data_IF_771391864186
#
_entry.id   IF_771391864186
#
_cell.length_a   1.000
_cell.length_b   1.000
_cell.length_c   1.000
_cell.angle_alpha   90.00
_cell.angle_beta   90.00
_cell.angle_gamma   90.00
#
_symmetry.space_group_name_H-M   'P 1'
#
loop_
_entity.id
_entity.type
_entity.pdbx_description
1 polymer ?
#
# COMPACT_ATOMS: atom_id res chain seq x y z
N UNK A 1 -22.56 38.26 -13.28
CA UNK A 1 -22.91 37.16 -14.01
C UNK A 1 -21.79 36.21 -14.28
N UNK A 2 -20.85 35.22 -13.42
CA UNK A 2 -20.31 33.94 -13.70
C UNK A 2 -19.72 33.16 -12.46
N UNK A 3 -20.81 33.07 -11.65
CA UNK A 3 -20.65 31.86 -10.40
C UNK A 3 -21.07 30.15 -10.77
N UNK A 4 -21.84 30.66 -11.81
CA UNK A 4 -22.30 29.03 -12.06
C UNK A 4 -22.05 28.35 -12.70
N UNK A 5 -20.35 28.24 -13.27
CA UNK A 5 -20.07 27.63 -14.29
C UNK A 5 -19.12 26.83 -13.41
N UNK A 6 -18.35 27.22 -12.47
CA UNK A 6 -17.61 26.54 -11.53
C UNK A 6 -18.24 25.53 -10.82
N UNK A 7 -19.27 25.31 -10.56
CA UNK A 7 -19.81 24.27 -9.27
C UNK A 7 -20.62 23.35 -10.09
N UNK A 8 -20.94 23.81 -11.27
CA UNK A 8 -20.75 21.99 -12.46
C UNK A 8 -19.98 22.04 -13.26
N UNK A 9 -18.39 22.34 -13.13
CA UNK A 9 -17.34 21.32 -13.22
C UNK A 9 -17.06 20.60 -12.53
N UNK A 10 -17.16 21.30 -10.77
CA UNK A 10 -16.36 20.34 -9.92
C UNK A 10 -17.31 19.02 -9.85
N UNK A 11 -18.62 19.38 -9.72
CA UNK A 11 -19.90 18.07 -9.53
C UNK A 11 -19.65 17.32 -10.79
N UNK A 12 -19.26 17.66 -12.34
CA UNK A 12 -18.71 16.64 -13.16
C UNK A 12 -17.26 16.22 -12.61
N UNK A 13 -16.28 16.80 -12.40
CA UNK A 13 -15.39 16.47 -11.73
C UNK A 13 -15.47 14.89 -10.70
N UNK A 14 -16.59 15.50 -10.02
CA UNK A 14 -16.81 14.28 -8.57
C UNK A 14 -17.42 13.40 -8.95
N UNK A 15 -18.03 13.35 -9.65
CA UNK A 15 -19.17 11.96 -10.47
C UNK A 15 -18.35 11.20 -10.93
N UNK A 16 -17.30 11.62 -12.17
CA UNK A 16 -15.96 10.84 -12.90
C UNK A 16 -14.76 9.80 -12.25
N UNK A 17 -14.55 10.77 -11.00
CA UNK A 17 -13.39 10.27 -10.07
C UNK A 17 -14.25 9.26 -9.22
N UNK A 18 -15.70 9.46 -8.60
CA UNK A 18 -16.21 8.54 -7.89
C UNK A 18 -16.36 7.24 -9.15
N UNK A 19 -17.17 7.64 -10.04
CA UNK A 19 -17.59 6.43 -11.28
C UNK A 19 -15.96 5.62 -11.44
N UNK A 20 -15.12 5.76 -11.23
CA UNK A 20 -13.59 5.04 -11.99
C UNK A 20 -13.64 4.12 -10.56
N UNK A 21 -13.38 4.76 -9.46
CA UNK A 21 -13.14 3.99 -8.04
C UNK A 21 -14.40 2.88 -7.74
N UNK A 22 -15.14 2.96 -8.25
CA UNK A 22 -16.34 2.02 -8.09
C UNK A 22 -16.12 0.63 -9.13
N UNK A 23 -15.65 1.17 -10.20
CA UNK A 23 -15.66 -0.20 -11.09
C UNK A 23 -14.82 -1.03 -10.65
N UNK A 24 -13.82 -0.71 -9.66
CA UNK A 24 -12.35 -1.11 -9.41
C UNK A 24 -12.89 -2.30 -7.96
N UNK A 25 -13.95 -2.23 -7.49
CA UNK A 25 -14.30 -2.56 -6.48
C UNK A 25 -15.56 -3.90 -6.66
N UNK A 26 -15.89 -4.12 -7.85
CA UNK A 26 -17.06 -4.93 -8.39
C UNK A 26 -16.30 -6.38 -8.67
N UNK A 27 -15.09 -6.62 -8.59
CA UNK A 27 -14.51 -7.44 -8.86
C UNK A 27 -13.71 -8.33 -7.45
N UNK A 28 -13.61 -7.51 -6.47
CA UNK A 28 -13.17 -8.36 -5.54
C UNK A 28 -14.02 -8.76 -4.71
N UNK A 29 -14.35 -10.53 -4.65
CA UNK A 29 -15.71 -10.91 -4.05
C UNK A 29 -15.51 -10.44 -2.63
N UNK A 30 -16.83 -10.22 -2.31
CA UNK A 30 -16.82 -10.40 -0.44
C UNK A 30 -16.81 -11.74 0.32
N UNK A 31 -16.06 -11.95 1.10
CA UNK A 31 -15.85 -13.07 1.67
C UNK A 31 -16.94 -12.70 2.87
N UNK A 32 -17.89 -12.88 3.10
CA UNK A 32 -18.69 -12.59 4.62
C UNK A 32 -17.65 -14.02 5.83
N UNK A 33 -17.20 -13.09 6.44
CA UNK A 33 -16.91 -13.69 7.75
C UNK A 33 -18.19 -13.98 9.04
N UNK A 34 -18.67 -14.83 8.79
CA UNK A 34 -19.37 -15.64 9.80
C UNK A 34 -19.14 -15.25 11.29
N UNK A 35 -20.21 -14.84 12.13
CA UNK A 35 -20.05 -14.52 13.77
C UNK A 35 -19.38 -16.23 14.56
N UNK A 36 -18.15 -15.99 14.80
CA UNK A 36 -17.35 -17.22 15.33
C UNK A 36 -18.39 -17.43 16.91
N UNK A 37 -18.72 -18.40 17.27
CA UNK A 37 -19.64 -18.53 18.31
C UNK A 37 -18.28 -18.63 20.12
N UNK A 38 -18.85 -17.61 20.97
CA UNK A 38 -17.93 -17.94 21.89
C UNK A 38 -18.51 -18.80 23.23
N UNK A 39 -17.48 -20.18 22.70
CA UNK A 39 -17.28 -20.90 23.72
C UNK A 39 -16.63 -20.93 25.02
N UNK A 40 -17.11 -20.64 26.35
CA UNK A 40 -16.31 -20.76 27.57
C UNK A 40 -15.71 -21.83 27.58
N UNK A 41 -14.06 -21.54 27.65
CA UNK A 41 -13.13 -21.94 28.54
C UNK A 41 -12.37 -22.29 29.49
N UNK A 42 -12.26 -23.15 30.18
CA UNK A 42 -11.93 -22.91 31.71
C UNK A 42 -10.66 -22.71 31.71
N UNK A 43 -10.20 -21.75 32.66
CA UNK A 43 -8.89 -21.46 32.66
C UNK A 43 -8.23 -22.36 33.69
N UNK A 44 -6.51 -23.59 33.14
CA UNK A 44 -5.84 -23.63 33.51
C UNK A 44 -4.93 -23.28 33.25
N UNK A 45 -4.16 -22.26 33.97
CA UNK A 45 -2.98 -21.62 34.14
C UNK A 45 -1.91 -22.55 33.98
N UNK A 46 -1.53 -23.20 33.02
CA UNK A 46 0.21 -23.45 32.50
C UNK A 46 0.73 -22.35 31.95
N UNK A 47 1.27 -21.59 33.24
CA UNK A 47 2.37 -20.98 32.90
C UNK A 47 3.66 -21.94 32.05
N UNK A 48 3.05 -21.74 30.77
CA UNK A 48 4.55 -22.14 29.87
C UNK A 48 5.23 -20.66 30.01
N UNK A 49 6.73 -20.83 30.33
CA UNK A 49 7.91 -20.07 29.78
C UNK A 49 7.64 -19.85 28.57
N UNK A 50 6.72 -18.96 27.84
CA UNK A 50 7.38 -18.82 26.23
C UNK A 50 8.72 -18.51 26.01
N UNK A 51 9.49 -19.08 25.35
CA UNK A 51 11.17 -18.11 24.77
C UNK A 51 10.78 -17.13 24.65
N UNK A 52 11.40 -16.16 24.87
CA UNK A 52 11.46 -14.71 24.44
C UNK A 52 11.74 -14.61 23.08
N UNK A 53 11.12 -13.89 22.56
CA UNK A 53 11.53 -13.45 21.30
C UNK A 53 12.54 -13.22 20.91
N UNK A 54 13.64 -13.85 19.84
CA UNK A 54 14.97 -12.93 19.84
C UNK A 54 15.11 -11.91 19.60
N UNK A 55 16.39 -10.61 19.79
CA UNK A 55 16.18 -9.52 19.74
C UNK A 55 16.06 -9.11 18.01
N UNK A 56 16.90 -10.15 17.66
CA UNK A 56 17.11 -10.30 15.92
C UNK A 56 15.60 -10.11 15.26
N UNK A 57 15.14 -10.79 15.69
CA UNK A 57 13.75 -11.15 15.11
C UNK A 57 12.63 -9.41 15.47
N UNK A 58 13.15 -9.14 16.01
CA UNK A 58 12.17 -7.87 17.25
C UNK A 58 12.79 -6.86 16.00
N UNK A 59 14.52 -6.51 15.61
CA UNK A 59 14.66 -5.68 14.98
C UNK A 59 14.31 -5.86 13.65
N UNK A 60 13.91 -6.44 13.17
CA UNK A 60 13.75 -7.12 11.46
C UNK A 60 12.15 -6.82 11.26
N UNK A 61 11.33 -6.88 12.75
CA UNK A 61 9.95 -6.63 12.66
C UNK A 61 9.64 -4.90 12.42
N UNK A 62 10.69 -4.00 13.52
CA UNK A 62 11.13 -2.68 13.64
C UNK A 62 11.28 -1.81 12.09
N UNK A 63 12.51 -2.20 12.08
CA UNK A 63 12.96 -1.95 10.52
C UNK A 63 11.81 -2.14 9.48
N UNK A 64 11.47 -3.03 9.27
CA UNK A 64 10.42 -3.51 8.30
C UNK A 64 9.05 -2.51 8.56
N UNK A 65 8.84 -2.65 9.69
CA UNK A 65 7.43 -1.65 10.05
C UNK A 65 7.85 -0.43 9.98
N UNK A 66 8.96 0.08 10.39
CA UNK A 66 9.30 1.61 9.90
C UNK A 66 9.42 2.00 8.79
N UNK A 67 10.02 1.63 7.75
CA UNK A 67 10.37 1.42 6.57
C UNK A 67 8.41 1.49 5.78
N UNK A 68 7.96 0.92 6.22
CA UNK A 68 6.63 0.52 5.09
C UNK A 68 5.67 1.81 6.13
N UNK A 69 5.93 2.22 7.09
CA UNK A 69 5.14 3.10 7.84
C UNK A 69 5.88 4.35 7.03
N UNK A 70 7.08 4.69 6.86
CA UNK A 70 7.25 5.68 5.83
C UNK A 70 6.78 5.92 4.64
N UNK A 71 6.73 4.38 3.67
CA UNK A 71 6.23 4.54 2.88
C UNK A 71 4.91 4.91 2.32
N UNK A 72 3.79 4.68 3.08
CA UNK A 72 2.69 5.04 2.90
C UNK A 72 2.36 6.56 3.75
N UNK A 73 3.21 7.56 4.92
CA UNK A 73 3.31 8.40 4.97
C UNK A 73 3.89 9.48 4.17
N UNK A 74 5.06 9.02 2.95
CA UNK A 74 4.99 9.95 2.31
C UNK A 74 4.48 9.81 1.21
N UNK A 75 3.91 8.86 0.89
CA UNK A 75 2.43 8.76 -0.40
C UNK A 75 1.56 9.48 -0.08
N UNK A 76 0.97 9.58 2.03
CA UNK A 76 0.01 10.49 1.97
C UNK A 76 0.36 12.33 1.18
N UNK A 77 1.53 12.10 2.14
CA UNK A 77 1.78 13.58 1.53
C UNK A 77 2.07 14.28 0.13
N UNK A 78 2.02 12.92 -0.71
CA UNK A 78 2.38 13.31 -2.11
C UNK A 78 0.94 13.26 -2.83
N UNK A 79 -0.05 12.36 -1.75
CA UNK A 79 -1.05 12.86 -2.58
C UNK A 79 -1.96 14.14 -2.11
N UNK A 80 -1.70 14.88 -0.93
CA UNK A 80 -2.03 15.95 -0.22
C UNK A 80 -1.94 17.05 -1.26
N UNK A 81 -0.37 17.36 -1.59
CA UNK A 81 0.31 18.21 -2.14
C UNK A 81 0.14 18.42 -3.28
N UNK A 82 -0.17 16.93 -3.85
CA UNK A 82 -1.05 16.90 -5.30
C UNK A 82 -2.17 17.24 -5.36
N UNK A 83 -2.93 17.52 -4.85
CA UNK A 83 -4.22 17.38 -4.64
C UNK A 83 -4.43 19.54 -4.43
N UNK A 84 -3.53 19.64 -3.49
CA UNK A 84 -3.54 21.59 -3.14
C UNK A 84 -3.04 21.72 -4.30
N UNK A 85 -1.63 21.42 -5.07
CA UNK A 85 -1.10 22.04 -5.35
C UNK A 85 0.34 22.58 -5.85
N UNK A 86 0.22 22.33 -4.56
CA UNK A 86 1.71 22.68 -3.57
C UNK A 86 2.65 22.58 -4.07
N UNK A 87 4.09 23.45 -3.78
CA UNK A 87 5.25 24.20 -4.87
C UNK A 87 5.77 23.03 -4.16
N UNK A 88 5.65 22.38 -2.83
CA UNK A 88 6.23 20.82 -2.29
C UNK A 88 6.48 19.28 -2.78
N UNK A 89 5.65 19.48 -3.82
CA UNK A 89 5.69 18.20 -4.42
C UNK A 89 6.44 17.28 -4.91
N UNK A 90 7.22 18.05 -5.71
CA UNK A 90 8.58 17.82 -6.20
C UNK A 90 9.36 17.18 -4.88
N UNK A 91 9.50 17.87 -3.84
CA UNK A 91 10.19 17.06 -3.10
C UNK A 91 9.88 16.07 -1.82
N UNK A 92 8.46 15.90 -1.85
CA UNK A 92 7.55 14.94 -1.30
C UNK A 92 8.55 13.79 -2.18
N UNK A 93 7.68 14.26 -3.40
CA UNK A 93 8.06 12.92 -4.34
C UNK A 93 9.19 12.32 -4.33
N UNK A 94 10.56 12.72 -4.69
CA UNK A 94 11.88 12.69 -4.53
C UNK A 94 12.24 11.63 -3.03
N UNK A 95 11.60 12.56 -1.58
CA UNK A 95 11.99 11.52 -0.40
C UNK A 95 11.03 10.23 -0.50
N UNK A 96 9.84 10.06 -1.58
CA UNK A 96 9.19 9.33 -1.30
C UNK A 96 9.85 8.12 -2.21
N UNK A 97 10.06 8.38 -3.85
CA UNK A 97 11.13 7.68 -4.25
C UNK A 97 12.73 6.99 -3.52
N UNK A 98 12.72 8.00 -2.93
CA UNK A 98 14.39 7.44 -1.99
C UNK A 98 13.70 6.28 -1.13
N UNK A 99 12.24 6.70 -0.26
CA UNK A 99 12.37 5.48 0.46
C UNK A 99 12.02 3.68 -0.66
N UNK A 100 11.63 3.85 -1.44
CA UNK A 100 11.90 2.42 -2.25
C UNK A 100 13.19 1.93 -2.81
N UNK A 101 14.32 3.19 -2.32
CA UNK A 101 15.54 2.83 -2.88
C UNK A 101 15.84 1.68 -1.11
N UNK A 102 15.72 2.73 0.00
CA UNK A 102 15.46 1.97 0.93
C UNK A 102 15.40 0.63 1.65
N UNK A 103 14.00 0.43 1.59
CA UNK A 103 13.34 -0.99 1.28
C UNK A 103 13.95 -1.34 0.69
N UNK A 104 14.16 -1.43 -1.17
CA UNK A 104 14.86 -2.02 -1.50
C UNK A 104 16.61 -2.61 -1.19
N UNK A 105 17.22 -1.83 -0.47
CA UNK A 105 18.30 -1.87 0.35
C UNK A 105 18.17 -3.18 1.37
N UNK A 106 16.97 -3.18 2.42
CA UNK A 106 16.68 -3.45 3.80
C UNK A 106 16.51 -5.26 3.38
N UNK A 107 15.63 -5.64 1.51
CA UNK A 107 15.35 -6.66 1.07
C UNK A 107 16.85 -7.46 0.65
N UNK A 108 17.52 -6.45 -0.24
CA UNK A 108 19.06 -6.52 -0.89
C UNK A 108 20.21 -7.64 0.58
N UNK A 109 19.92 -6.49 1.73
CA UNK A 109 20.88 -7.20 2.57
C UNK A 109 20.75 -8.57 3.11
N UNK A 110 19.03 -9.17 2.57
CA UNK A 110 18.52 -10.97 3.10
C UNK A 110 19.18 -11.94 1.68
N UNK A 111 18.25 -10.93 0.49
CA UNK A 111 18.09 -11.90 -0.58
C UNK A 111 19.75 -11.10 -1.61
N UNK A 112 20.72 -10.44 -1.15
CA UNK A 112 21.43 -9.91 -2.02
C UNK A 112 21.35 -8.91 -2.94
N UNK A 113 22.06 -7.87 -3.60
CA UNK A 113 22.40 -6.73 -4.12
C UNK A 113 21.16 -6.69 -5.41
N UNK A 114 21.56 -7.39 -6.35
CA UNK A 114 20.69 -8.20 -7.40
C UNK A 114 19.09 -7.88 -6.78
N UNK A 115 18.68 -8.93 -6.13
CA UNK A 115 17.35 -8.36 -5.45
C UNK A 115 16.71 -7.45 -4.68
N UNK A 116 17.22 -6.56 -4.15
CA UNK A 116 17.63 -5.70 -3.47
C UNK A 116 16.90 -4.26 -4.84
N UNK A 117 17.87 -4.16 -5.85
CA UNK A 117 17.82 -3.32 -6.83
C UNK A 117 16.45 -3.93 -7.62
N UNK A 118 16.31 -4.80 -7.99
CA UNK A 118 15.06 -5.52 -8.98
C UNK A 118 14.00 -4.76 -8.12
N UNK A 119 13.72 -5.43 -6.93
CA UNK A 119 12.90 -4.62 -5.72
C UNK A 119 12.86 -3.17 -5.89
N UNK A 120 13.75 -2.40 -5.52
CA UNK A 120 13.94 -1.12 -6.09
C UNK A 120 13.08 -0.38 -7.10
N UNK A 121 13.54 -0.89 -8.36
CA UNK A 121 13.20 -0.54 -9.83
C UNK A 121 11.44 -0.92 -9.72
N UNK A 122 10.76 -2.23 -8.94
CA UNK A 122 9.60 -2.20 -9.37
C UNK A 122 9.07 -1.15 -8.46
N UNK A 123 9.28 -1.03 -7.35
CA UNK A 123 8.89 -0.10 -6.37
C UNK A 123 9.07 1.61 -6.70
N UNK A 124 9.79 1.85 -7.60
CA UNK A 124 9.81 3.18 -7.90
C UNK A 124 8.81 3.43 -9.06
N UNK A 125 9.02 2.24 -10.37
CA UNK A 125 7.73 2.10 -11.11
C UNK A 125 6.20 2.26 -10.42
N UNK A 126 5.83 1.31 -9.67
CA UNK A 126 4.98 1.65 -9.17
C UNK A 126 4.59 2.92 -8.45
N UNK A 127 5.17 4.02 -7.77
CA UNK A 127 5.15 5.02 -7.52
C UNK A 127 4.54 5.77 -8.76
N UNK A 128 5.96 6.01 -9.82
CA UNK A 128 5.54 6.41 -11.15
C UNK A 128 3.93 6.25 -11.43
N UNK A 129 3.74 5.22 -11.34
CA UNK A 129 2.40 4.80 -12.28
C UNK A 129 1.07 5.63 -11.69
N UNK A 130 1.72 5.30 -9.86
CA UNK A 130 0.26 5.93 -8.90
C UNK A 130 0.28 7.52 -9.60
N UNK A 131 1.06 8.37 -9.59
CA UNK A 131 1.41 9.37 -9.94
C UNK A 131 0.15 9.60 -10.99
N UNK A 132 0.69 8.66 -12.40
CA UNK A 132 -0.45 8.81 -13.29
C UNK A 132 -1.57 8.72 -13.47
N UNK A 133 -2.24 8.17 -12.39
CA UNK A 133 -3.62 7.74 -11.95
C UNK A 133 -4.00 8.95 -11.36
N UNK A 134 -2.87 9.76 -10.03
CA UNK A 134 -3.29 10.80 -10.02
C UNK A 134 -3.85 11.93 -11.11
N UNK A 135 -2.95 11.75 -11.79
CA UNK A 135 -2.92 13.04 -12.76
C UNK A 135 -4.11 12.74 -13.78
N UNK A 136 -4.62 11.63 -13.87
CA UNK A 136 -5.47 11.00 -15.14
C UNK A 136 -6.68 11.36 -13.95
N UNK A 137 -7.11 11.29 -13.23
CA UNK A 137 -7.79 11.67 -12.31
C UNK A 137 -8.57 12.96 -12.19
N UNK A 138 -7.11 13.81 -12.14
CA UNK A 138 -7.12 15.47 -11.79
C UNK A 138 -7.92 15.63 -13.14
N UNK A 139 -7.48 15.47 -14.32
CA UNK A 139 -7.64 15.68 -15.57
C UNK A 139 -9.17 15.23 -15.88
N UNK A 140 -10.24 14.66 -14.98
CA UNK A 140 -11.47 14.11 -15.04
C UNK A 140 -11.32 12.87 -16.48
N UNK A 141 -10.65 12.22 -17.04
CA UNK A 141 -10.60 11.79 -18.19
C UNK A 141 -10.74 9.84 -17.75
N UNK A 142 -11.90 9.12 -17.71
CA UNK A 142 -12.17 8.30 -17.34
C UNK A 142 -11.32 7.25 -18.11
N UNK A 143 -10.99 7.38 -19.25
CA UNK A 143 -10.46 6.34 -19.69
C UNK A 143 -8.73 6.24 -19.82
N UNK A 144 -8.01 7.31 -19.45
CA UNK A 144 -6.85 7.94 -19.22
C UNK A 144 -6.90 7.21 -17.39
N UNK A 145 -7.59 7.18 -16.47
CA UNK A 145 -7.86 6.72 -15.40
C UNK A 145 -7.53 5.11 -15.50
N UNK A 146 -8.26 4.69 -16.58
CA UNK A 146 -8.53 2.89 -16.37
C UNK A 146 -7.35 2.76 -16.92
N UNK A 147 -6.80 3.44 -18.07
CA UNK A 147 -5.22 2.56 -18.82
C UNK A 147 -4.38 2.71 -17.32
N UNK A 148 -4.49 3.71 -16.83
CA UNK A 148 -3.17 4.44 -15.64
C UNK A 148 -3.63 3.08 -14.76
N UNK A 149 -4.90 2.79 -14.35
CA UNK A 149 -4.97 1.60 -12.90
C UNK A 149 -4.60 0.54 -13.71
N UNK A 150 -4.97 0.13 -14.78
CA UNK A 150 -4.60 -1.04 -15.66
C UNK A 150 -3.21 -1.37 -15.04
N UNK A 151 -2.15 -0.73 -15.62
CA UNK A 151 -0.79 -0.62 -15.76
C UNK A 151 -0.24 -0.91 -14.40
N UNK A 152 -0.78 0.05 -13.39
CA UNK A 152 -0.89 0.02 -11.95
C UNK A 152 -0.94 -1.61 -11.19
N UNK A 153 -2.43 -2.21 -11.63
CA UNK A 153 -2.27 -3.35 -11.11
C UNK A 153 -1.44 -4.10 -11.59
N UNK A 154 -0.99 -4.43 -12.92
CA UNK A 154 -0.01 -5.21 -13.65
C UNK A 154 1.12 -4.50 -13.22
N UNK A 155 1.87 -4.06 -12.34
CA UNK A 155 3.27 -3.74 -11.78
C UNK A 155 2.71 -4.41 -10.04
N UNK A 156 1.46 -4.32 -9.74
CA UNK A 156 1.18 -4.57 -8.34
C UNK A 156 1.76 -6.84 -8.75
N UNK A 157 0.97 -6.99 -9.37
CA UNK A 157 1.21 -7.96 -9.76
C UNK A 157 2.67 -9.11 -10.24
N UNK A 158 3.54 -7.71 -10.86
CA UNK A 158 5.18 -8.01 -10.86
C UNK A 158 5.66 -8.06 -9.59
N UNK A 159 5.66 -7.44 -9.13
CA UNK A 159 5.80 -7.39 -7.18
C UNK A 159 5.54 -8.17 -6.82
N UNK A 160 4.30 -8.78 -6.68
CA UNK A 160 3.56 -10.56 -5.65
C UNK A 160 4.57 -11.12 -6.42
N UNK A 161 4.53 -11.52 -7.74
CA UNK A 161 5.69 -12.53 -8.61
C UNK A 161 6.81 -12.46 -8.21
N UNK A 162 7.46 -11.31 -8.07
CA UNK A 162 8.98 -11.16 -7.33
C UNK A 162 9.34 -11.85 -5.80
N UNK A 163 8.26 -11.12 -5.30
CA UNK A 163 8.43 -11.77 -3.52
C UNK A 163 8.03 -13.05 -3.87
N UNK A 164 6.89 -13.55 -4.59
CA UNK A 164 6.86 -15.42 -4.31
C UNK A 164 8.05 -15.85 -4.82
N UNK A 165 8.76 -15.09 -5.55
CA UNK A 165 9.77 -16.35 -6.58
C UNK A 165 10.70 -16.48 -5.41
N UNK A 166 11.01 -15.01 -4.79
CA UNK A 166 12.22 -15.00 -3.26
C UNK A 166 12.02 -15.68 -2.19
N UNK A 167 10.77 -15.93 -1.77
CA UNK A 167 11.02 -16.55 -0.96
C UNK A 167 9.53 -17.59 -0.81
N UNK A 168 9.78 -19.00 -0.58
CA UNK A 168 8.70 -19.77 -0.52
C UNK A 168 7.66 -19.55 0.31
N UNK A 169 7.62 -18.74 1.26
CA UNK A 169 7.17 -18.32 2.47
C UNK A 169 5.57 -17.47 2.05
N UNK A 170 5.64 -16.40 0.83
CA UNK A 170 5.20 -15.71 0.53
C UNK A 170 4.52 -16.33 -0.98
N UNK A 171 3.47 -16.98 -0.37
CA UNK A 171 2.34 -16.83 -1.60
C UNK A 171 1.96 -16.28 -3.24
N UNK A 172 2.35 -16.70 -3.78
CA UNK A 172 1.63 -15.16 -5.02
C UNK A 172 0.46 -15.08 -4.41
N UNK A 173 -0.70 -15.87 -4.48
CA UNK A 173 -1.70 -15.62 -4.71
C UNK A 173 -2.16 -14.26 -3.39
N UNK A 174 -1.35 -14.81 -2.21
CA UNK A 174 -1.69 -13.94 -0.79
C UNK A 174 -0.86 -12.22 -1.49
N UNK A 175 0.50 -12.75 -1.72
CA UNK A 175 1.66 -11.25 -2.42
C UNK A 175 0.15 -10.47 -3.07
N UNK A 176 -0.56 -11.21 -4.35
CA UNK A 176 -1.60 -10.64 -5.02
C UNK A 176 -2.41 -9.35 -4.34
N UNK A 177 -3.00 -10.34 -3.48
CA UNK A 177 -4.40 -10.36 -2.77
C UNK A 177 -3.52 -9.20 -1.95
N UNK A 178 -2.64 -9.23 -1.29
CA UNK A 178 -1.82 -8.03 -0.60
C UNK A 178 -2.14 -6.51 -1.32
N UNK A 179 -1.38 -6.64 -2.58
CA UNK A 179 -0.93 -5.55 -3.33
C UNK A 179 -2.08 -4.81 -3.91
N UNK A 180 -3.56 -6.25 -3.89
CA UNK A 180 -4.42 -5.35 -4.94
C UNK A 180 -5.20 -4.47 -3.62
N UNK A 181 -5.64 -5.07 -2.33
CA UNK A 181 -6.21 -4.11 -0.63
C UNK A 181 -5.14 -2.97 -0.97
N UNK A 182 -3.67 -3.25 -0.81
CA UNK A 182 -2.92 -1.62 -0.96
C UNK A 182 -3.59 -0.80 -2.23
N UNK A 183 -3.87 -1.50 -3.28
CA UNK A 183 -3.93 -0.24 -4.91
C UNK A 183 -5.32 0.54 -4.06
N UNK A 184 -6.17 -0.21 -3.27
CA UNK A 184 -7.90 0.04 -2.97
C UNK A 184 -7.87 0.83 -2.41
N UNK A 185 -7.03 0.59 -1.02
CA UNK A 185 -7.08 2.03 -0.43
C UNK A 185 -6.64 2.81 -0.53
N UNK A 186 -5.40 2.97 -1.28
CA UNK A 186 -4.59 4.43 -1.75
C UNK A 186 -5.78 4.78 -2.97
N UNK A 187 -6.30 4.50 -3.40
CA UNK A 187 -7.25 4.88 -4.42
C UNK A 187 -8.33 5.88 -3.72
N UNK A 188 -9.06 5.00 -2.84
CA UNK A 188 -10.01 5.34 -1.64
C UNK A 188 -9.83 6.77 -1.39
N UNK A 189 -8.17 6.55 -0.62
CA UNK A 189 -7.80 7.93 0.05
C UNK A 189 -7.48 8.84 -1.19
N UNK A 190 -6.84 8.99 -2.09
CA UNK A 190 -6.38 9.56 -2.81
C UNK A 190 -8.15 10.39 -3.92
N UNK A 191 -8.99 9.67 -4.30
CA UNK A 191 -9.99 10.40 -4.40
C UNK A 191 -10.96 11.02 -3.75
N UNK A 192 -10.62 10.74 -2.22
CA UNK A 192 -11.36 11.46 -0.96
C UNK A 192 -10.76 12.60 -0.83
N UNK A 193 -9.14 12.81 -1.09
CA UNK A 193 -8.43 14.29 -1.17
C UNK A 193 -9.04 14.69 -2.59
N UNK A 194 -9.00 14.17 -3.31
CA UNK A 194 -8.90 15.38 -4.52
C UNK A 194 -10.56 15.67 -4.80
N UNK A 195 -11.40 15.08 -4.22
CA UNK A 195 -12.62 15.78 -4.12
C UNK A 195 -13.06 16.86 -3.09
N UNK A 196 -11.92 16.72 -2.17
CA UNK A 196 -11.86 17.56 -0.82
C UNK A 196 -12.99 17.08 0.81
N UNK A 197 -13.56 15.83 0.05
CA UNK A 197 -13.60 14.67 1.72
C UNK A 197 -12.12 14.53 2.24
N UNK A 198 -12.01 15.45 3.17
CA UNK A 198 -10.52 15.08 4.34
C UNK A 198 -11.36 14.41 5.28
N UNK A 199 -11.93 14.61 5.49
CA UNK A 199 -12.36 13.40 6.72
C UNK A 199 -12.70 12.22 6.29
N UNK A 200 -13.22 11.87 4.77
CA UNK A 200 -13.34 10.72 4.50
C UNK A 200 -11.58 10.26 4.18
N UNK A 201 -11.05 11.26 3.84
CA UNK A 201 -9.65 11.13 3.31
C UNK A 201 -8.53 10.18 4.59
N UNK A 202 -8.71 11.19 5.77
CA UNK A 202 -8.18 10.58 6.84
C UNK A 202 -8.61 8.88 7.63
N UNK A 203 -9.91 8.65 7.36
CA UNK A 203 -10.46 7.73 7.47
C UNK A 203 -10.18 6.59 6.46
N UNK A 204 -9.65 6.68 5.07
CA UNK A 204 -9.37 6.02 4.10
C UNK A 204 -7.36 5.26 4.29
N UNK A 205 -6.98 6.93 5.04
CA UNK A 205 -5.13 6.78 5.24
C UNK A 205 -5.26 5.72 6.82
N UNK A 206 -6.20 5.34 7.68
CA UNK A 206 -6.31 4.46 8.77
C UNK A 206 -6.16 3.22 8.50
N UNK A 207 -6.74 3.07 6.84
CA UNK A 207 -6.96 1.71 6.60
C UNK A 207 -5.41 1.36 5.84
N UNK A 208 -4.77 2.48 5.22
CA UNK A 208 -4.12 2.30 4.69
C UNK A 208 -2.41 1.75 5.92
N UNK A 209 -2.59 2.94 6.48
CA UNK A 209 -1.34 2.63 7.65
C UNK A 209 -1.75 1.20 8.02
N UNK A 210 -2.58 0.95 9.04
CA UNK A 210 -2.92 -0.86 9.11
C UNK A 210 -2.94 -1.98 8.06
N UNK A 211 -2.58 -1.57 7.36
CA UNK A 211 -2.54 -2.18 6.17
C UNK A 211 -0.98 -2.66 5.61
N UNK A 212 -0.39 -1.77 5.50
CA UNK A 212 1.34 -1.06 5.53
C UNK A 212 1.86 -2.27 7.12
N UNK A 213 1.17 -1.94 7.99
CA UNK A 213 1.90 -2.36 8.90
C UNK A 213 1.66 -4.44 9.04
N UNK A 214 0.23 -4.85 8.56
CA UNK A 214 0.35 -5.79 8.31
C UNK A 214 1.19 -6.55 6.97
N UNK A 215 1.50 -5.54 5.99
CA UNK A 215 2.33 -5.83 5.07
C UNK A 215 3.83 -5.97 5.70
N UNK A 216 4.02 -5.07 6.41
CA UNK A 216 5.25 -5.22 7.07
C UNK A 216 5.97 -6.84 7.81
N UNK A 217 4.38 -7.19 8.70
CA UNK A 217 4.84 -8.20 9.44
C UNK A 217 4.87 -9.62 8.75
N UNK A 218 4.06 -9.63 7.29
CA UNK A 218 4.21 -11.17 6.30
C UNK A 218 5.07 -11.34 5.93
N UNK A 219 5.96 -9.51 5.59
CA UNK A 219 7.32 -10.06 4.79
C UNK A 219 8.18 -10.32 5.68
N UNK A 220 8.67 -9.91 6.88
CA UNK A 220 9.26 -10.11 7.93
C UNK A 220 9.36 -11.42 8.52
N UNK A 221 7.89 -12.13 8.57
CA UNK A 221 7.63 -13.47 9.14
C UNK A 221 7.95 -14.94 7.93
N UNK A 222 8.08 -14.06 6.67
CA UNK A 222 8.74 -14.82 5.50
C UNK A 222 10.30 -15.18 5.49
N UNK A 223 10.74 -13.91 5.61
CA UNK A 223 12.36 -13.43 5.99
C UNK A 223 12.87 -14.49 7.32
N UNK A 224 12.06 -14.30 8.33
CA UNK A 224 12.22 -15.42 9.47
C UNK A 224 12.44 -17.01 9.27
N UNK A 225 11.30 -17.32 8.75
CA UNK A 225 11.04 -18.20 8.20
C UNK A 225 12.04 -19.13 7.38
N UNK A 226 12.49 -18.48 6.44
CA UNK A 226 13.58 -18.88 5.05
C UNK A 226 14.92 -18.15 5.68
N UNK A 227 15.28 -18.04 7.08
CA UNK A 227 16.56 -17.94 7.45
C UNK A 227 16.59 -17.89 8.65
N UNK A 228 16.29 -18.93 9.67
CA UNK A 228 15.84 -19.07 10.78
C UNK A 228 17.17 -19.10 11.83
N UNK A 229 18.37 -19.03 10.92
CA UNK A 229 20.05 -19.29 11.79
C UNK A 229 20.18 -17.89 11.92
N UNK A 230 19.41 -17.07 11.03
CA UNK A 230 19.89 -15.67 10.94
C UNK A 230 19.20 -14.95 12.42
N UNK A 231 18.27 -15.01 12.37
CA UNK A 231 17.25 -14.48 13.32
C UNK A 231 16.89 -15.44 14.49
N UNK A 232 18.06 -15.53 15.57
CA UNK A 232 18.36 -16.67 16.53
C UNK A 232 18.90 -15.23 18.23
#
# INVERSE_FOLDING_TARGET
MTSHGRGRRLLALTLAVAAAAAALFLTIGATRHGPASAAAETHHAHAAAGSAVPATQVALRQDMRALWEEHVFWTRLAIVDFAAGSPDLPSTEARLLRNQTDIGRAVGSVYGAPAGRRLTALLKQHILIAVDVLVAAKSGDPKAVAAAQTRWMANADRIAGFLAAANPAWHRAEMRSMMLRHLGFTTTEAVAELTGDHTASVRAFDHVEEQAREMADMLSAGIIAQFPRRFR
#
